data_IF_550427546052
#
_entry.id   IF_550427546052
#
_cell.length_a   1.000
_cell.length_b   1.000
_cell.length_c   1.000
_cell.angle_alpha   90.00
_cell.angle_beta   90.00
_cell.angle_gamma   90.00
#
_symmetry.space_group_name_H-M   'P 1'
#
loop_
_entity.id
_entity.type
_entity.pdbx_description
1 polymer ?
#
# COMPACT_ATOMS: atom_id res chain seq x y z
N UNK A 1 -3.41 21.30 -7.64
CA UNK A 1 -3.07 20.84 -8.97
C UNK A 1 -3.73 21.44 -10.48
N UNK A 2 -5.07 21.43 -9.99
CA UNK A 2 -5.97 22.39 -10.70
C UNK A 2 -5.85 23.61 -10.73
N UNK A 3 -5.49 24.60 -9.82
CA UNK A 3 -5.54 26.05 -9.44
C UNK A 3 -4.37 26.50 -10.71
N UNK A 4 -3.41 25.76 -10.92
CA UNK A 4 -2.30 26.45 -11.79
C UNK A 4 -2.96 25.02 -13.35
N UNK A 5 -3.03 23.96 -13.26
CA UNK A 5 -3.22 23.44 -14.51
C UNK A 5 -4.35 24.04 -15.62
N UNK A 6 -5.43 24.66 -14.90
CA UNK A 6 -6.68 24.95 -15.67
C UNK A 6 -6.44 26.19 -16.22
N UNK A 7 -6.06 26.93 -15.36
CA UNK A 7 -5.36 28.49 -16.16
C UNK A 7 -4.52 28.46 -17.01
N UNK A 8 -3.46 27.32 -17.20
CA UNK A 8 -2.40 27.15 -18.02
C UNK A 8 -2.81 26.77 -18.87
N UNK A 9 -3.94 25.64 -19.00
CA UNK A 9 -4.80 25.10 -20.24
C UNK A 9 -5.21 26.46 -21.13
N UNK A 10 -5.70 26.84 -20.35
CA UNK A 10 -6.39 28.17 -21.45
C UNK A 10 -5.73 28.44 -22.20
N UNK A 11 -4.17 28.90 -21.80
CA UNK A 11 -3.44 29.36 -22.61
C UNK A 11 -2.44 28.11 -24.52
N UNK A 12 -3.39 27.09 -24.13
CA UNK A 12 -2.95 26.34 -25.27
C UNK A 12 -3.88 26.41 -26.31
N UNK A 13 -3.84 27.33 -27.62
CA UNK A 13 -4.82 26.13 -28.30
C UNK A 13 -4.13 25.04 -29.23
N UNK A 14 -5.22 24.04 -29.02
CA UNK A 14 -5.02 22.41 -29.86
C UNK A 14 -6.14 22.84 -31.31
N UNK A 15 -5.63 22.49 -32.16
CA UNK A 15 -6.10 22.46 -33.39
C UNK A 15 -5.87 20.95 -34.02
N UNK A 16 -7.57 20.09 -34.07
CA UNK A 16 -7.03 18.49 -35.10
C UNK A 16 -7.09 19.17 -36.49
N UNK A 17 -5.85 18.68 -36.70
CA UNK A 17 -5.61 18.58 -38.97
C UNK A 17 -6.36 17.46 -38.82
N UNK A 18 -5.99 16.26 -38.87
CA UNK A 18 -6.14 14.75 -39.71
C UNK A 18 -5.65 13.74 -38.85
N UNK A 19 -6.17 12.32 -38.91
CA UNK A 19 -5.89 11.79 -38.12
C UNK A 19 -5.64 11.69 -36.59
N UNK A 20 -4.10 11.11 -36.62
CA UNK A 20 -3.41 11.73 -35.52
C UNK A 20 -2.59 12.80 -35.35
N UNK A 21 -2.90 14.17 -36.12
CA UNK A 21 -2.07 15.45 -36.44
C UNK A 21 -2.94 15.90 -35.93
N UNK A 22 -2.15 16.49 -34.37
CA UNK A 22 -2.16 17.53 -33.89
C UNK A 22 -1.98 18.95 -33.90
N UNK A 23 -2.17 20.14 -33.59
CA UNK A 23 -1.10 21.23 -33.59
C UNK A 23 -1.50 21.79 -32.52
N UNK A 24 -0.36 22.29 -31.60
CA UNK A 24 -0.07 23.10 -30.16
C UNK A 24 0.31 24.31 -30.22
N UNK A 25 -0.75 25.32 -29.90
CA UNK A 25 -0.27 26.72 -30.26
C UNK A 25 -0.34 27.30 -28.64
N UNK A 26 0.81 27.53 -28.47
CA UNK A 26 1.02 28.33 -27.01
C UNK A 26 0.69 29.88 -27.37
N UNK A 27 -0.18 30.49 -26.49
CA UNK A 27 -0.38 31.80 -26.90
C UNK A 27 -0.25 32.82 -25.20
N UNK A 28 0.61 32.41 -24.22
CA UNK A 28 0.53 32.59 -22.92
C UNK A 28 1.72 33.52 -23.12
N UNK A 29 2.45 33.80 -21.86
CA UNK A 29 3.56 34.53 -21.57
C UNK A 29 4.50 33.30 -21.50
N UNK A 30 5.77 33.16 -21.83
CA UNK A 30 6.63 32.29 -21.24
C UNK A 30 7.07 32.47 -19.56
N UNK A 31 6.79 33.32 -18.87
CA UNK A 31 6.62 33.39 -17.57
C UNK A 31 5.83 32.46 -17.05
N UNK A 32 4.74 32.35 -17.66
CA UNK A 32 3.68 30.91 -16.70
C UNK A 32 4.69 29.71 -16.19
N UNK A 33 5.33 29.09 -16.95
CA UNK A 33 5.40 27.78 -16.54
C UNK A 33 7.15 28.16 -16.03
N UNK A 34 7.83 29.02 -16.65
CA UNK A 34 8.84 29.48 -15.09
C UNK A 34 9.35 30.19 -13.85
N UNK A 35 7.98 31.20 -13.74
CA UNK A 35 8.35 31.60 -12.72
C UNK A 35 6.55 31.71 -11.95
N UNK A 36 5.62 30.20 -12.29
CA UNK A 36 5.04 29.90 -11.27
C UNK A 36 4.80 29.73 -10.20
N UNK A 37 3.91 30.43 -9.01
CA UNK A 37 4.35 29.95 -7.83
C UNK A 37 3.65 28.84 -7.46
N UNK A 38 5.10 27.92 -7.23
CA UNK A 38 4.35 26.14 -7.14
C UNK A 38 4.89 25.92 -5.18
N UNK A 39 4.73 26.85 -4.75
CA UNK A 39 4.98 26.80 -3.07
C UNK A 39 3.73 25.81 -2.51
N UNK A 40 2.64 26.46 -2.80
CA UNK A 40 1.01 25.09 -2.39
C UNK A 40 1.74 24.07 -2.95
N UNK A 41 1.55 23.79 -4.15
CA UNK A 41 1.80 21.98 -4.67
C UNK A 41 3.54 21.41 -3.64
N UNK A 42 4.37 22.13 -3.83
CA UNK A 42 5.47 21.23 -3.28
C UNK A 42 5.15 21.79 -1.58
N UNK A 43 4.65 22.56 -0.67
CA UNK A 43 4.13 22.18 0.24
C UNK A 43 3.31 20.87 0.74
N UNK A 44 2.40 20.88 -0.44
CA UNK A 44 1.39 19.56 -0.03
C UNK A 44 2.01 18.07 -0.46
N UNK A 45 3.12 18.42 -1.51
CA UNK A 45 3.88 17.12 -2.16
C UNK A 45 4.83 16.72 -0.62
N UNK A 46 5.14 17.63 -0.28
CA UNK A 46 6.38 17.16 1.07
C UNK A 46 5.66 16.79 1.97
N UNK A 47 4.14 17.37 2.25
CA UNK A 47 3.24 16.83 3.47
C UNK A 47 3.14 15.20 2.99
N UNK A 48 2.71 14.83 1.83
CA UNK A 48 2.30 13.42 1.37
C UNK A 48 3.76 12.79 1.42
N UNK A 49 4.82 12.99 0.97
CA UNK A 49 6.45 12.69 1.24
C UNK A 49 6.08 12.36 2.21
N UNK A 50 6.19 12.93 3.27
CA UNK A 50 6.34 12.66 4.96
C UNK A 50 5.71 11.46 5.48
N UNK A 51 3.94 11.72 5.21
CA UNK A 51 3.52 10.38 5.37
C UNK A 51 3.58 8.92 4.58
N UNK A 52 3.99 9.45 3.52
CA UNK A 52 4.55 7.98 2.82
C UNK A 52 5.39 7.28 3.62
N UNK A 53 6.42 8.15 3.87
CA UNK A 53 8.21 7.81 5.01
C UNK A 53 7.45 7.23 6.10
N UNK A 54 6.84 8.58 6.43
CA UNK A 54 6.70 8.08 8.32
C UNK A 54 5.48 6.58 8.81
N UNK A 55 4.38 6.67 7.84
CA UNK A 55 3.14 6.03 8.28
C UNK A 55 3.19 4.81 6.96
N UNK A 56 3.05 5.30 5.77
CA UNK A 56 2.78 3.59 5.07
C UNK A 56 4.12 3.20 4.90
N UNK A 57 4.88 3.47 4.47
CA UNK A 57 6.35 2.94 4.51
C UNK A 57 6.74 2.01 5.70
N UNK A 58 6.95 2.58 6.53
CA UNK A 58 6.90 2.06 8.08
C UNK A 58 6.04 1.02 8.78
N UNK A 59 4.28 0.72 8.38
CA UNK A 59 3.63 0.19 8.39
C UNK A 59 3.63 -0.70 7.41
N UNK A 60 4.16 -0.78 6.01
CA UNK A 60 3.89 -2.09 5.30
C UNK A 60 5.46 -2.58 5.64
N UNK A 61 6.49 -1.96 5.70
CA UNK A 61 7.79 -2.53 6.25
C UNK A 61 7.65 -4.15 7.40
N UNK A 62 6.63 -3.22 8.52
CA UNK A 62 6.55 -3.94 9.86
C UNK A 62 5.28 -5.32 9.44
N UNK A 63 4.32 -4.90 8.24
CA UNK A 63 3.56 -6.15 7.90
C UNK A 63 4.57 -6.93 7.43
N UNK A 64 5.43 -6.97 6.31
CA UNK A 64 6.37 -7.76 5.66
C UNK A 64 7.06 -8.41 6.32
N UNK A 65 7.28 -8.02 7.71
CA UNK A 65 8.30 -8.91 8.67
C UNK A 65 7.29 -9.46 9.50
N UNK A 66 6.28 -8.89 9.67
CA UNK A 66 5.15 -10.07 10.19
C UNK A 66 5.04 -11.16 9.67
N UNK A 67 4.24 -10.73 8.28
CA UNK A 67 4.27 -12.18 7.39
C UNK A 67 5.22 -13.47 7.18
N UNK A 68 6.42 -12.66 6.80
CA UNK A 68 7.72 -13.57 6.87
C UNK A 68 7.97 -14.21 7.74
N UNK A 69 7.38 -13.73 9.28
CA UNK A 69 7.66 -14.34 10.08
C UNK A 69 6.92 -15.48 10.92
N UNK A 70 5.24 -14.93 10.35
CA UNK A 70 4.28 -15.59 10.66
C UNK A 70 4.23 -17.25 9.18
N UNK A 71 4.88 -16.88 8.33
CA UNK A 71 4.54 -18.01 6.71
C UNK A 71 5.88 -19.17 7.40
N UNK A 72 6.81 -18.66 8.03
CA UNK A 72 8.49 -19.18 8.18
C UNK A 72 7.30 -20.41 9.20
N UNK A 73 7.64 -19.73 9.95
CA UNK A 73 7.28 -20.63 11.35
C UNK A 73 6.32 -21.50 11.12
N UNK A 74 5.13 -21.32 10.49
CA UNK A 74 3.99 -22.19 10.09
C UNK A 74 4.53 -23.78 8.96
N UNK A 75 5.05 -22.78 7.78
CA UNK A 75 5.85 -23.59 6.65
C UNK A 75 6.93 -24.84 7.69
N UNK A 76 7.16 -24.35 8.95
CA UNK A 76 8.55 -25.32 9.41
C UNK A 76 7.62 -26.49 10.02
N UNK A 77 6.53 -26.64 10.32
CA UNK A 77 5.39 -27.24 11.46
C UNK A 77 4.23 -28.16 10.42
N UNK A 78 3.91 -27.29 9.60
CA UNK A 78 2.87 -27.71 8.83
C UNK A 78 3.12 -28.13 7.58
N UNK A 79 2.69 -29.13 6.76
CA UNK A 79 2.59 -29.27 5.03
C UNK A 79 1.69 -28.64 4.94
N UNK A 80 1.41 -27.30 4.23
CA UNK A 80 0.18 -26.79 3.32
C UNK A 80 0.79 -26.40 2.28
N UNK A 81 0.07 -26.26 0.98
CA UNK A 81 0.51 -25.78 0.34
C UNK A 81 0.36 -24.03 0.30
N UNK A 82 1.76 -23.87 -0.15
CA UNK A 82 2.19 -22.27 -0.05
C UNK A 82 1.80 -21.58 -0.37
N UNK A 83 0.51 -21.42 -1.58
CA UNK A 83 -0.75 -20.73 -2.04
C UNK A 83 -1.28 -20.61 -0.95
N UNK A 84 -1.99 -21.76 -0.39
CA UNK A 84 -2.83 -21.81 1.01
C UNK A 84 -2.35 -20.69 1.97
N UNK A 85 -1.18 -21.26 2.42
CA UNK A 85 -0.54 -20.51 3.57
C UNK A 85 -0.30 -19.20 3.65
N UNK A 86 -0.21 -18.74 2.59
CA UNK A 86 0.32 -17.25 2.32
C UNK A 86 -1.06 -16.64 2.35
N UNK A 87 -1.88 -17.21 1.70
CA UNK A 87 -3.67 -16.47 1.52
C UNK A 87 -3.94 -16.47 3.08
N UNK A 88 -3.90 -17.36 3.99
CA UNK A 88 -4.61 -17.69 5.45
C UNK A 88 -3.73 -16.73 6.33
N UNK A 89 -2.16 -16.58 5.94
CA UNK A 89 -1.18 -15.32 6.56
C UNK A 89 -1.80 -14.21 6.34
N UNK A 90 -2.15 -13.52 5.01
CA UNK A 90 -2.01 -11.96 4.88
C UNK A 90 -3.47 -11.97 4.91
N UNK A 91 -4.85 -12.89 5.06
CA UNK A 91 -6.20 -13.34 5.48
C UNK A 91 -5.87 -12.69 7.18
N UNK A 92 -5.57 -13.59 7.92
CA UNK A 92 -5.24 -13.38 9.18
C UNK A 92 -4.66 -11.78 9.75
N UNK A 93 -3.55 -11.33 9.60
CA UNK A 93 -2.33 -10.28 9.64
C UNK A 93 -3.59 -8.88 9.20
N UNK A 94 -4.64 -9.06 8.06
CA UNK A 94 -5.52 -8.45 7.58
C UNK A 94 -6.35 -7.62 8.93
N UNK A 95 -6.72 -8.79 9.81
CA UNK A 95 -7.60 -8.54 10.29
C UNK A 95 -7.21 -8.67 11.94
N UNK A 96 -5.93 -8.39 12.44
CA UNK A 96 -5.22 -8.34 13.77
C UNK A 96 -5.30 -9.53 14.34
N UNK A 97 -4.81 -10.49 13.66
CA UNK A 97 -4.09 -11.70 13.97
C UNK A 97 -5.37 -13.15 14.01
N UNK A 98 -6.39 -12.71 13.29
CA UNK A 98 -7.83 -13.59 13.37
C UNK A 98 -7.93 -13.58 12.81
N UNK A 99 -8.47 -15.30 12.17
CA UNK A 99 -9.34 -15.55 11.05
C UNK A 99 -11.02 -14.98 11.29
N UNK A 100 -11.61 -14.56 10.38
CA UNK A 100 -13.18 -14.82 10.25
C UNK A 100 -13.30 -15.94 10.10
N UNK A 101 -14.95 -16.25 11.12
CA UNK A 101 -15.49 -17.49 11.14
C UNK A 101 -15.72 -18.44 9.51
N UNK A 102 -15.66 -17.57 8.71
CA UNK A 102 -16.22 -17.59 7.75
C UNK A 102 -14.77 -18.60 6.79
N UNK A 103 -13.96 -17.64 6.65
CA UNK A 103 -12.39 -18.46 6.50
C UNK A 103 -12.22 -19.73 7.19
N UNK A 104 -12.16 -19.76 8.18
CA UNK A 104 -11.76 -20.59 9.06
C UNK A 104 -12.58 -21.83 8.28
N UNK A 105 -14.32 -21.88 8.22
CA UNK A 105 -15.02 -22.49 7.64
C UNK A 105 -14.44 -23.16 5.83
N UNK A 106 -14.11 -22.33 5.50
CA UNK A 106 -13.70 -22.30 3.69
C UNK A 106 -12.48 -23.45 3.97
N UNK A 107 -11.56 -22.72 4.52
CA UNK A 107 -10.13 -23.90 4.66
C UNK A 107 -10.11 -25.04 5.79
N UNK A 108 -11.19 -25.07 6.34
CA UNK A 108 -11.19 -26.69 7.33
C UNK A 108 -10.68 -27.99 6.86
N UNK A 109 -11.34 -28.17 5.82
CA UNK A 109 -11.06 -29.23 4.94
C UNK A 109 -9.77 -29.98 3.95
N UNK A 110 -9.01 -27.89 3.38
CA UNK A 110 -8.16 -27.94 2.98
C UNK A 110 -6.59 -28.37 3.80
N UNK A 111 -6.85 -27.92 4.83
CA UNK A 111 -5.82 -27.61 5.67
C UNK A 111 -5.65 -28.81 7.05
N UNK A 112 -4.49 -29.01 7.38
CA UNK A 112 -4.29 -29.92 9.04
C UNK A 112 -5.34 -29.28 9.93
N UNK A 113 -5.83 -30.16 10.79
CA UNK A 113 -6.13 -29.70 11.88
C UNK A 113 -4.96 -29.05 13.16
N UNK A 114 -5.59 -28.06 13.63
CA UNK A 114 -5.36 -27.12 14.26
C UNK A 114 -4.23 -25.83 13.51
N UNK A 115 -3.72 -26.48 12.11
CA UNK A 115 -2.85 -24.81 11.84
C UNK A 115 -3.92 -23.63 11.39
N UNK A 116 -5.18 -23.85 12.05
CA UNK A 116 -5.64 -22.15 11.42
C UNK A 116 -5.15 -21.77 12.56
N UNK A 117 -5.71 -22.62 14.15
CA UNK A 117 -5.23 -21.94 15.18
C UNK A 117 -3.65 -21.40 15.31
N UNK A 118 -2.67 -21.77 15.09
CA UNK A 118 -1.51 -21.71 15.02
C UNK A 118 -0.93 -20.64 14.26
N UNK A 119 -1.54 -20.55 13.34
CA UNK A 119 -1.56 -19.62 12.58
C UNK A 119 -2.03 -18.43 13.35
N UNK A 120 -2.67 -18.16 13.84
CA UNK A 120 -3.88 -16.78 14.95
C UNK A 120 -2.92 -16.95 16.16
N UNK A 121 -2.18 -17.68 16.70
CA UNK A 121 -1.62 -17.93 17.52
C UNK A 121 -0.07 -16.82 17.63
N UNK A 122 0.68 -17.44 16.50
CA UNK A 122 1.60 -17.20 15.70
C UNK A 122 1.45 -15.70 15.33
N UNK A 123 0.53 -15.42 14.64
CA UNK A 123 0.33 -13.62 14.42
C UNK A 123 -0.02 -13.12 15.24
N UNK A 124 -0.66 -13.51 16.26
CA UNK A 124 -0.81 -12.34 17.81
C UNK A 124 0.54 -12.24 18.14
N UNK A 125 1.59 -13.04 18.32
CA UNK A 125 2.59 -13.03 19.15
C UNK A 125 3.75 -12.65 18.60
N UNK A 126 3.49 -12.05 17.04
CA UNK A 126 4.38 -11.55 16.36
C UNK A 126 3.59 -9.78 16.19
N UNK A 127 2.48 -9.38 16.27
CA UNK A 127 2.35 -8.32 16.54
C UNK A 127 2.54 -7.50 17.43
N UNK A 128 1.91 -8.57 19.17
CA UNK A 128 2.35 -8.03 20.13
C UNK A 128 3.77 -7.76 20.33
N UNK A 129 4.82 -8.76 19.79
CA UNK A 129 6.22 -8.57 19.95
C UNK A 129 6.70 -7.08 18.89
N UNK A 130 6.48 -7.13 17.98
CA UNK A 130 6.50 -5.65 17.09
C UNK A 130 5.94 -4.41 18.05
N UNK A 131 4.73 -4.34 18.57
CA UNK A 131 4.33 -3.55 19.52
C UNK A 131 4.71 -2.90 20.21
N UNK A 132 5.58 -4.06 21.33
CA UNK A 132 6.35 -3.68 22.11
C UNK A 132 7.55 -3.27 21.90
N UNK A 133 8.10 -3.85 20.28
CA UNK A 133 9.42 -3.13 19.98
C UNK A 133 9.11 -1.82 19.76
N UNK A 134 8.39 -1.80 19.00
CA UNK A 134 7.79 0.29 18.52
C UNK A 134 7.73 1.13 20.16
N UNK A 135 7.24 0.28 20.98
CA UNK A 135 7.10 1.46 22.16
C UNK A 135 8.28 2.11 22.90
N UNK A 136 9.36 1.07 22.71
CA UNK A 136 10.81 1.20 23.63
C UNK A 136 11.44 2.21 22.84
N UNK A 137 10.92 2.02 21.88
CA UNK A 137 12.12 3.55 20.61
C UNK A 137 11.17 4.88 20.84
#
# INVERSE_FOLDING_TARGET
MEAFSKPAREHWRVSWLDADQYDFKYKGLDALYRFWDATEAVAFTLKMAKVALEDELKAETRYLACFDRVYAAIDATYDIRGSDLARLVMMCLSNEGRLSNNRRKQYRYQVPDGVLDAIEAEAQSVLEAFENSDAAT
#
